data_IF_346676919602
#
_entry.id   IF_346676919602
#
_cell.length_a   1.000
_cell.length_b   1.000
_cell.length_c   1.000
_cell.angle_alpha   90.00
_cell.angle_beta   90.00
_cell.angle_gamma   90.00
#
_symmetry.space_group_name_H-M   'P 1'
#
loop_
_entity.id
_entity.type
_entity.pdbx_description
1 polymer ?
#
# COMPACT_ATOMS: atom_id res chain seq x y z
N UNK A 1 -2.26 -17.23 10.26
CA UNK A 1 -2.39 -16.87 11.69
C UNK A 1 -2.34 -15.15 11.30
N UNK A 2 -3.21 -14.60 11.13
CA UNK A 2 -3.98 -13.07 11.22
C UNK A 2 -2.81 -12.34 11.90
N UNK A 3 -1.48 -11.76 11.54
CA UNK A 3 -0.98 -10.59 11.87
C UNK A 3 -1.19 -9.07 11.15
N UNK A 4 -2.35 -9.19 11.97
CA UNK A 4 -3.24 -7.57 12.06
C UNK A 4 -1.71 -6.66 12.15
N UNK A 5 -1.02 -6.16 10.81
CA UNK A 5 -1.10 -4.69 10.54
C UNK A 5 -2.91 -4.12 10.99
N UNK A 6 -2.57 -3.44 12.03
CA UNK A 6 -3.49 -2.98 12.99
C UNK A 6 -2.87 -1.78 12.15
N UNK A 7 -3.17 -1.35 10.91
CA UNK A 7 -3.40 0.38 10.14
C UNK A 7 -3.78 1.37 11.19
N UNK A 8 -3.02 2.26 11.20
CA UNK A 8 -2.41 2.87 12.03
C UNK A 8 -4.17 3.83 12.27
N UNK A 9 -4.85 3.58 11.13
CA UNK A 9 -6.12 4.37 10.70
C UNK A 9 -7.22 3.12 11.67
N UNK A 10 -7.52 2.30 11.80
CA UNK A 10 -8.25 1.47 12.30
C UNK A 10 -8.29 2.05 13.73
N UNK A 11 -7.35 1.82 14.52
CA UNK A 11 -6.91 2.65 15.77
C UNK A 11 -7.32 4.05 16.10
N UNK A 12 -7.16 4.88 14.86
CA UNK A 12 -7.34 6.43 15.32
C UNK A 12 -9.19 6.76 15.04
N UNK A 13 -9.66 5.86 14.13
CA UNK A 13 -11.15 6.25 13.92
C UNK A 13 -11.78 5.61 15.01
N UNK A 14 -11.87 4.20 15.56
CA UNK A 14 -12.27 4.31 16.84
C UNK A 14 -11.83 5.11 17.97
N UNK A 15 -10.53 5.98 18.16
CA UNK A 15 -10.35 6.63 18.89
C UNK A 15 -11.20 8.52 18.68
N UNK A 16 -11.26 8.95 17.43
CA UNK A 16 -11.15 9.92 16.68
C UNK A 16 -12.87 10.51 17.30
N UNK A 17 -13.77 9.59 17.32
CA UNK A 17 -15.26 9.75 17.30
C UNK A 17 -15.28 10.54 19.37
N UNK A 18 -14.76 9.29 19.72
CA UNK A 18 -14.48 9.97 21.01
C UNK A 18 -13.78 11.01 21.48
N UNK A 19 -12.17 11.47 20.94
CA UNK A 19 -12.08 12.82 20.77
C UNK A 19 -12.76 13.89 20.50
N UNK A 20 -13.34 13.58 19.41
CA UNK A 20 -14.17 14.78 19.08
C UNK A 20 -14.87 14.99 20.36
N UNK A 21 -16.09 13.85 20.67
CA UNK A 21 -16.78 14.24 22.08
C UNK A 21 -16.11 15.14 23.05
N UNK A 22 -15.49 14.60 23.67
CA UNK A 22 -14.23 14.97 24.87
C UNK A 22 -13.79 16.59 24.10
N UNK A 23 -13.10 16.65 22.93
CA UNK A 23 -12.90 17.91 23.09
C UNK A 23 -14.05 18.89 22.98
N UNK A 24 -15.25 18.39 22.40
CA UNK A 24 -16.45 19.49 21.80
C UNK A 24 -17.26 19.30 23.19
N UNK A 25 -17.23 18.69 24.31
CA UNK A 25 -17.76 18.89 25.66
C UNK A 25 -16.51 19.55 26.46
N UNK A 26 -15.70 19.71 26.37
CA UNK A 26 -14.62 20.21 27.76
C UNK A 26 -14.49 21.60 27.26
N UNK A 27 -14.26 21.60 25.70
CA UNK A 27 -14.12 23.51 24.97
C UNK A 27 -15.61 23.97 25.83
N UNK A 28 -16.63 23.39 25.17
CA UNK A 28 -17.81 24.16 25.98
C UNK A 28 -18.08 24.68 26.84
N UNK A 29 -17.64 23.64 27.91
CA UNK A 29 -17.82 23.89 29.55
C UNK A 29 -16.31 24.47 30.03
N UNK A 30 -15.07 24.42 29.58
CA UNK A 30 -14.18 25.40 29.77
C UNK A 30 -14.33 27.09 29.69
N UNK A 31 -14.85 26.98 28.75
CA UNK A 31 -15.26 28.63 27.63
C UNK A 31 -16.39 28.85 27.38
N UNK A 32 -17.03 29.43 26.63
CA UNK A 32 -19.02 29.75 26.28
C UNK A 32 -19.26 28.97 25.22
N UNK A 33 -20.56 28.73 25.26
CA UNK A 33 -21.53 27.80 23.76
C UNK A 33 -20.65 28.19 22.65
N UNK A 34 -20.76 29.59 22.43
CA UNK A 34 -20.40 30.09 20.74
C UNK A 34 -18.74 29.76 20.64
N UNK A 35 -18.02 30.08 21.60
CA UNK A 35 -16.39 29.47 21.53
C UNK A 35 -16.21 27.89 21.42
N UNK A 36 -16.68 27.02 22.16
CA UNK A 36 -17.21 26.01 22.21
C UNK A 36 -17.47 25.23 20.35
N UNK A 37 -18.58 25.68 20.34
CA UNK A 37 -18.86 25.43 18.98
C UNK A 37 -18.09 25.24 18.24
N UNK A 38 -17.32 26.68 18.16
CA UNK A 38 -16.27 26.76 16.51
C UNK A 38 -15.57 25.70 16.69
N UNK A 39 -14.48 25.57 18.03
CA UNK A 39 -13.62 24.95 18.02
C UNK A 39 -13.74 23.83 17.71
N UNK A 40 -15.01 22.84 18.32
CA UNK A 40 -15.58 21.74 18.10
C UNK A 40 -15.55 21.30 16.46
N UNK A 41 -16.01 22.37 15.69
CA UNK A 41 -16.66 22.07 14.20
C UNK A 41 -14.86 22.27 13.56
N UNK A 42 -14.30 22.83 13.65
CA UNK A 42 -13.01 23.17 13.45
C UNK A 42 -12.33 21.86 13.56
N UNK A 43 -11.93 21.13 14.97
CA UNK A 43 -11.40 20.23 14.83
C UNK A 43 -11.89 19.19 14.63
N UNK A 44 -13.21 18.64 14.00
CA UNK A 44 -14.22 17.74 13.12
C UNK A 44 -13.34 17.78 11.88
N UNK A 45 -13.57 19.13 11.38
CA UNK A 45 -13.15 19.16 10.00
C UNK A 45 -11.83 18.83 9.83
N UNK A 46 -10.81 19.37 10.17
CA UNK A 46 -9.06 18.75 10.94
C UNK A 46 -9.32 17.87 10.75
N UNK A 47 -9.48 16.71 11.67
CA UNK A 47 -9.87 15.43 12.05
C UNK A 47 -10.40 14.51 10.79
N UNK A 48 -11.47 14.92 10.07
CA UNK A 48 -11.52 14.73 8.74
C UNK A 48 -10.76 14.89 7.43
N UNK A 49 -9.98 15.68 7.24
CA UNK A 49 -9.08 15.53 6.35
C UNK A 49 -7.93 14.91 6.77
N UNK A 50 -7.18 14.91 8.17
CA UNK A 50 -6.56 14.11 8.29
C UNK A 50 -6.80 12.27 8.06
N UNK A 51 -7.70 12.15 8.42
CA UNK A 51 -8.43 10.40 8.08
C UNK A 51 -8.29 10.39 6.78
N UNK A 52 -8.78 11.26 6.09
CA UNK A 52 -8.81 11.09 4.02
C UNK A 52 -7.76 11.03 3.78
N UNK A 53 -6.79 11.71 4.05
CA UNK A 53 -5.19 11.65 3.91
C UNK A 53 -4.40 10.19 4.08
N UNK A 54 -4.77 9.34 4.86
CA UNK A 54 -3.84 8.37 4.93
C UNK A 54 -4.97 7.06 4.67
N UNK A 55 -4.96 6.98 3.22
CA UNK A 55 -5.90 5.81 2.79
C UNK A 55 -4.81 3.91 2.82
N UNK A 56 -5.61 3.74 2.61
CA UNK A 56 -5.27 1.91 2.41
C UNK A 56 -4.31 1.41 1.24
N UNK A 57 -3.57 1.25 1.11
CA UNK A 57 -3.29 0.14 0.28
C UNK A 57 -2.96 -1.57 0.67
N UNK A 58 -2.71 -2.00 -0.45
CA UNK A 58 -2.51 -3.06 -0.82
C UNK A 58 -1.60 -4.11 -1.66
N UNK A 59 -1.34 -5.39 -1.02
CA UNK A 59 -0.51 -5.96 -2.40
C UNK A 59 -1.20 -6.74 -2.77
N UNK A 60 -1.08 -7.25 -3.97
CA UNK A 60 -1.99 -7.68 -4.53
C UNK A 60 -1.55 -9.32 -4.90
N UNK A 61 -1.89 -10.62 -4.86
CA UNK A 61 -1.61 -11.75 -5.09
C UNK A 61 -2.50 -12.61 -6.12
N UNK A 62 -2.10 -13.53 -7.07
CA UNK A 62 -3.05 -14.34 -7.34
C UNK A 62 -3.82 -15.58 -6.57
N UNK A 63 -4.93 -16.00 -6.83
CA UNK A 63 -5.55 -16.53 -6.00
C UNK A 63 -5.47 -18.34 -6.59
N UNK A 64 -4.83 -19.22 -6.25
CA UNK A 64 -5.06 -20.94 -6.59
C UNK A 64 -5.92 -21.14 -7.39
N UNK A 65 -5.48 -21.15 -9.01
CA UNK A 65 -6.82 -21.94 -9.89
C UNK A 65 -7.32 -20.90 -10.19
N UNK A 66 -7.15 -19.94 -9.98
CA UNK A 66 -8.14 -18.97 -11.03
C UNK A 66 -7.45 -17.26 -10.82
N UNK A 67 -7.84 -16.58 -12.04
CA UNK A 67 -7.51 -15.91 -12.59
C UNK A 67 -7.42 -14.50 -11.30
N UNK A 68 -8.09 -14.52 -10.38
CA UNK A 68 -8.63 -13.31 -9.56
C UNK A 68 -7.43 -12.74 -8.69
N UNK A 69 -6.86 -11.62 -8.86
CA UNK A 69 -5.95 -11.40 -8.06
C UNK A 69 -6.74 -10.46 -6.29
N UNK A 70 -6.07 -11.07 -5.23
CA UNK A 70 -6.57 -10.33 -4.05
C UNK A 70 -5.60 -10.16 -3.06
N UNK A 71 -5.57 -9.28 -1.73
CA UNK A 71 -5.16 -9.23 -0.58
C UNK A 71 -4.15 -10.37 -0.14
N UNK A 72 -3.20 -10.29 -0.32
CA UNK A 72 -1.97 -11.53 0.07
C UNK A 72 -2.27 -12.02 1.55
N UNK A 73 -2.47 -10.79 2.47
CA UNK A 73 -3.06 -10.98 3.87
C UNK A 73 -4.06 -11.69 4.04
N UNK A 74 -5.38 -11.39 3.19
CA UNK A 74 -6.54 -11.86 3.68
C UNK A 74 -6.98 -13.37 3.26
N UNK A 75 -6.20 -13.58 2.43
CA UNK A 75 -6.64 -15.25 1.91
C UNK A 75 -5.24 -16.48 1.96
N UNK A 76 -5.59 -17.32 2.30
CA UNK A 76 -4.51 -17.80 2.93
C UNK A 76 -4.15 -19.10 1.37
N UNK A 77 -4.93 -18.97 0.50
CA UNK A 77 -4.17 -19.64 -0.99
C UNK A 77 -3.75 -18.79 -1.79
N UNK A 78 -2.81 -18.20 -1.62
CA UNK A 78 -2.20 -17.35 -3.09
C UNK A 78 -0.89 -17.58 -3.59
N UNK A 79 -0.60 -17.71 -4.34
CA UNK A 79 0.21 -18.11 -5.49
C UNK A 79 1.08 -16.52 -5.81
N UNK A 80 2.31 -16.15 -4.95
CA UNK A 80 2.97 -15.13 -5.33
C UNK A 80 3.62 -15.23 -6.72
N UNK A 81 3.74 -14.12 -7.18
CA UNK A 81 4.14 -13.98 -8.72
C UNK A 81 5.46 -13.75 -8.37
N UNK A 82 6.90 -14.56 -9.15
CA UNK A 82 8.01 -13.96 -9.20
C UNK A 82 8.15 -12.89 -9.91
N UNK A 83 9.21 -11.86 -9.66
CA UNK A 83 9.33 -10.80 -10.34
C UNK A 83 8.70 -9.79 -10.70
N UNK A 84 7.22 -10.14 -10.15
CA UNK A 84 6.13 -8.97 -10.70
C UNK A 84 5.35 -8.63 -9.81
N UNK A 85 5.38 -7.71 -8.88
CA UNK A 85 4.39 -6.72 -7.52
C UNK A 85 3.81 -5.99 -8.20
N UNK A 86 2.48 -6.25 -7.86
CA UNK A 86 1.10 -5.71 -7.81
C UNK A 86 0.31 -4.89 -6.92
N UNK A 87 0.16 -3.58 -6.55
CA UNK A 87 0.30 -2.38 -6.04
C UNK A 87 -0.80 -2.18 -6.35
N UNK A 88 -1.93 -1.62 -5.28
CA UNK A 88 -3.51 -1.35 -5.20
C UNK A 88 -3.61 -0.40 -3.92
N UNK A 89 -4.00 0.97 -4.64
CA UNK A 89 -4.34 2.13 -3.42
C UNK A 89 -5.83 2.18 -3.89
N UNK A 90 -6.63 1.86 -2.30
CA UNK A 90 -7.55 2.41 -2.48
C UNK A 90 -8.33 3.67 -2.08
N UNK A 91 -8.20 4.73 -2.91
CA UNK A 91 -8.42 6.06 -2.71
C UNK A 91 -8.24 6.91 -4.01
N UNK A 92 -8.98 8.10 -3.70
CA UNK A 92 -8.59 9.13 -4.94
C UNK A 92 -7.02 9.42 -4.48
N UNK A 93 -6.54 9.50 -5.81
CA UNK A 93 -4.91 10.51 -6.01
C UNK A 93 -5.47 12.18 -5.90
N UNK A 94 -5.22 12.42 -5.01
CA UNK A 94 -4.95 13.78 -4.99
C UNK A 94 -3.51 14.84 -4.57
N UNK A 95 -3.08 15.58 -4.57
CA UNK A 95 -1.94 16.35 -4.75
C UNK A 95 -1.80 16.41 -2.44
N UNK A 96 -2.72 16.06 -2.00
CA UNK A 96 -2.28 16.31 -0.27
C UNK A 96 -2.32 14.70 0.25
N UNK A 97 -2.00 13.43 -0.91
CA UNK A 97 -2.20 12.26 -0.29
C UNK A 97 -1.07 11.83 -1.40
N UNK A 98 -0.57 12.73 -2.85
CA UNK A 98 -0.12 11.59 -3.52
C UNK A 98 1.47 11.58 -3.46
N UNK A 99 2.28 11.94 -1.59
CA UNK A 99 3.20 11.69 -1.59
C UNK A 99 3.51 10.38 -0.45
N UNK A 100 2.06 10.31 -0.06
CA UNK A 100 1.49 8.94 1.38
C UNK A 100 2.27 7.59 -0.09
N UNK A 101 1.04 8.13 -1.35
CA UNK A 101 1.13 6.87 -2.80
C UNK A 101 2.42 6.83 -3.38
N UNK A 102 3.03 7.45 -3.17
CA UNK A 102 4.95 7.41 -3.54
C UNK A 102 5.45 6.65 -2.56
N UNK A 103 5.33 6.90 -1.72
CA UNK A 103 6.12 6.29 -0.13
C UNK A 103 5.95 5.06 -0.51
N UNK A 104 4.34 4.90 -0.30
CA UNK A 104 4.02 3.06 -0.40
C UNK A 104 3.78 2.38 -1.61
N UNK A 105 4.27 3.17 -2.97
CA UNK A 105 4.57 2.35 -4.08
C UNK A 105 6.07 1.87 -3.97
N UNK A 106 7.02 2.75 -3.71
CA UNK A 106 8.38 2.73 -3.09
C UNK A 106 8.81 1.65 -2.17
N UNK A 107 7.69 1.80 -1.26
CA UNK A 107 7.71 0.35 -0.29
C UNK A 107 7.59 -0.86 -0.39
N UNK A 108 6.07 -0.98 -1.44
CA UNK A 108 5.68 -1.71 -2.06
C UNK A 108 6.95 -2.42 -2.98
N UNK A 109 7.68 -2.15 -3.45
CA UNK A 109 8.71 -2.54 -4.59
C UNK A 109 9.96 -3.23 -3.90
N UNK A 110 10.05 -1.92 -2.51
CA UNK A 110 11.31 -2.61 -1.67
C UNK A 110 11.16 -3.68 -0.51
N UNK A 111 9.91 -3.52 -0.46
CA UNK A 111 9.34 -4.84 0.80
C UNK A 111 9.20 -6.26 0.28
N UNK A 112 10.35 -7.06 -0.54
CA UNK A 112 10.33 -8.27 -0.54
C UNK A 112 10.46 -8.64 1.07
N UNK A 113 9.36 -9.83 1.16
CA UNK A 113 9.49 -10.17 1.98
C UNK A 113 10.92 -10.95 2.82
N UNK A 114 11.99 -9.95 3.23
CA UNK A 114 13.26 -10.27 3.33
C UNK A 114 13.51 -9.16 4.38
N UNK A 115 12.88 -7.98 3.92
CA UNK A 115 13.23 -6.48 5.32
C UNK A 115 11.85 -6.98 6.50
N UNK A 116 11.37 -7.71 6.48
CA UNK A 116 10.51 -8.09 7.86
C UNK A 116 12.17 -9.09 8.86
N UNK A 117 12.26 -9.61 8.17
CA UNK A 117 13.99 -10.10 9.01
C UNK A 117 14.78 -9.38 9.47
N UNK A 118 15.22 -8.18 9.12
CA UNK A 118 16.10 -7.08 9.56
C UNK A 118 15.31 -6.23 10.91
N UNK A 119 14.16 -6.46 10.64
CA UNK A 119 13.42 -5.72 11.85
C UNK A 119 13.11 -6.87 12.36
N UNK A 120 12.74 -8.03 12.68
CA UNK A 120 12.73 -9.03 13.69
C UNK A 120 13.55 -9.46 13.92
N UNK A 121 14.99 -8.88 13.67
CA UNK A 121 15.85 -9.37 14.19
C UNK A 121 15.79 -7.83 15.64
N UNK A 122 15.50 -6.55 15.29
CA UNK A 122 15.38 -5.78 16.22
C UNK A 122 14.19 -6.31 16.99
N UNK A 123 12.92 -6.77 16.61
CA UNK A 123 11.93 -7.06 17.45
C UNK A 123 11.76 -8.05 18.71
N UNK A 124 13.09 -8.94 18.16
CA UNK A 124 13.21 -9.97 18.74
C UNK A 124 14.49 -9.64 19.69
N UNK A 125 15.16 -8.60 19.93
CA UNK A 125 16.06 -7.71 20.63
C UNK A 125 14.97 -7.02 22.19
N UNK A 126 13.78 -6.99 20.95
CA UNK A 126 13.08 -5.96 22.11
C UNK A 126 11.68 -6.95 23.01
N UNK A 127 12.00 -7.57 23.42
CA UNK A 127 10.78 -8.63 23.78
C UNK A 127 11.01 -8.48 25.45
N UNK A 128 9.98 -7.51 25.72
CA UNK A 128 10.19 -7.55 27.52
C UNK A 128 10.77 -8.40 28.42
N UNK A 129 11.08 -7.39 29.72
CA UNK A 129 10.72 -8.31 31.05
C UNK A 129 9.94 -8.99 31.78
N UNK A 130 9.72 -10.26 31.29
CA UNK A 130 8.77 -11.11 32.43
C UNK A 130 7.44 -11.61 31.54
N UNK A 131 7.72 -12.71 30.87
CA UNK A 131 6.36 -14.01 30.72
C UNK A 131 7.60 -15.18 31.01
N UNK A 132 6.58 -16.13 31.19
CA UNK A 132 7.01 -17.34 31.99
C UNK A 132 7.66 -18.07 30.73
N UNK A 133 9.31 -18.90 31.63
CA UNK A 133 9.64 -19.70 30.62
C UNK A 133 9.23 -20.68 29.28
N UNK A 134 8.13 -21.28 30.08
CA UNK A 134 7.73 -22.71 29.02
C UNK A 134 6.40 -22.70 27.91
N UNK A 135 6.36 -21.19 27.68
CA UNK A 135 5.72 -21.15 26.41
C UNK A 135 6.16 -20.22 25.60
N UNK A 136 7.00 -19.40 25.68
CA UNK A 136 8.39 -18.97 24.92
C UNK A 136 9.01 -20.06 24.30
N UNK A 137 9.83 -21.03 24.51
CA UNK A 137 10.54 -22.40 23.81
C UNK A 137 9.65 -22.91 23.17
N UNK A 138 8.00 -23.02 22.82
CA UNK A 138 7.62 -23.59 21.90
C UNK A 138 7.66 -22.79 20.49
N UNK A 139 7.22 -21.72 20.93
CA UNK A 139 6.71 -20.92 19.85
C UNK A 139 8.23 -20.27 18.81
N UNK A 140 9.54 -20.44 19.85
CA UNK A 140 10.56 -20.23 19.40
C UNK A 140 11.09 -20.90 18.51
N UNK A 141 10.86 -22.27 18.69
CA UNK A 141 10.88 -23.56 17.88
C UNK A 141 10.40 -23.90 16.69
N UNK A 142 9.12 -23.24 16.74
CA UNK A 142 8.21 -23.26 15.28
C UNK A 142 8.91 -22.00 14.51
N UNK A 143 9.05 -20.83 15.50
CA UNK A 143 9.07 -19.44 14.62
C UNK A 143 10.94 -20.19 13.98
N UNK A 144 11.79 -20.36 14.70
CA UNK A 144 13.29 -20.63 13.89
C UNK A 144 12.82 -21.89 13.03
N UNK A 145 11.86 -22.96 12.66
CA UNK A 145 11.43 -23.67 11.46
C UNK A 145 10.89 -22.96 10.48
N UNK A 146 10.01 -21.95 10.79
CA UNK A 146 9.37 -21.64 9.83
C UNK A 146 10.52 -20.51 9.45
N UNK A 147 11.70 -19.79 10.14
CA UNK A 147 12.69 -19.39 9.29
C UNK A 147 13.65 -19.67 9.03
N UNK A 148 13.86 -21.12 9.14
CA UNK A 148 15.25 -21.93 7.99
C UNK A 148 14.31 -22.53 6.80
N UNK A 149 12.94 -22.38 6.78
CA UNK A 149 12.78 -22.70 5.62
C UNK A 149 12.29 -21.59 4.35
N UNK A 150 12.24 -20.19 5.25
CA UNK A 150 12.59 -18.80 3.89
C UNK A 150 13.80 -18.66 3.80
N UNK A 151 15.07 -18.93 4.88
CA UNK A 151 16.28 -18.30 4.51
C UNK A 151 16.79 -18.77 3.65
N UNK A 152 16.35 -19.68 2.60
CA UNK A 152 16.66 -20.63 1.53
C UNK A 152 15.81 -20.08 0.12
N UNK A 153 15.18 -19.03 0.05
CA UNK A 153 14.72 -18.45 -0.97
C UNK A 153 15.66 -17.18 -1.52
N UNK A 154 15.99 -17.44 -2.50
CA UNK A 154 16.98 -16.56 -3.34
C UNK A 154 16.17 -14.90 -3.26
N UNK A 155 17.23 -14.04 -2.73
CA UNK A 155 16.84 -12.63 -3.37
C UNK A 155 15.56 -12.60 -4.18
N UNK A 156 14.52 -12.19 -4.07
CA UNK A 156 13.54 -12.17 -5.58
C UNK A 156 13.33 -10.71 -5.58
N UNK A 157 14.14 -9.96 -6.79
CA UNK A 157 14.40 -8.28 -7.31
C UNK A 157 13.22 -8.37 -7.91
N UNK A 158 12.24 -7.36 -7.48
CA UNK A 158 11.30 -6.91 -8.74
C UNK A 158 11.29 -6.36 -9.66
N UNK A 159 10.81 -6.86 -10.81
CA UNK A 159 11.75 -6.32 -12.10
C UNK A 159 10.41 -5.49 -12.68
N UNK A 160 9.35 -5.87 -12.02
CA UNK A 160 8.16 -5.24 -12.81
C UNK A 160 6.73 -4.71 -11.81
N UNK A 161 6.32 -3.89 -12.11
CA UNK A 161 5.12 -2.93 -11.39
C UNK A 161 4.23 -3.36 -11.58
N UNK A 162 3.16 -3.28 -11.17
CA UNK A 162 1.73 -3.51 -11.78
C UNK A 162 0.82 -2.70 -10.85
N UNK A 163 0.46 -1.31 -11.01
CA UNK A 163 -0.37 -0.51 -10.49
C UNK A 163 -2.13 -0.78 -10.71
N UNK A 164 -2.37 -1.06 -9.93
CA UNK A 164 -3.98 -1.23 -9.94
C UNK A 164 -5.17 0.42 -9.87
N UNK A 165 -5.07 1.10 -10.90
CA UNK A 165 -6.07 2.04 -10.95
C UNK A 165 -7.21 1.71 -10.55
N UNK A 166 -7.90 0.84 -10.41
CA UNK A 166 -9.50 0.55 -10.41
C UNK A 166 -9.87 1.07 -9.35
N UNK A 167 -9.16 1.32 -8.33
CA UNK A 167 -9.01 1.90 -6.98
C UNK A 167 -9.17 3.20 -6.92
N UNK A 168 -8.48 3.53 -7.88
CA UNK A 168 -8.95 5.49 -8.00
C UNK A 168 -10.02 5.78 -8.43
N UNK A 169 -10.87 6.47 -7.64
CA UNK A 169 -12.03 7.14 -7.59
C UNK A 169 -12.10 8.37 -8.42
N UNK A 170 -10.94 9.09 -8.11
CA UNK A 170 -10.45 10.46 -8.85
C UNK A 170 -9.29 10.80 -8.83
N UNK A 171 -8.57 11.61 -9.44
CA UNK A 171 -7.41 12.17 -10.06
C UNK A 171 -7.50 13.37 -10.17
N UNK A 172 -5.92 14.62 -10.10
CA UNK A 172 -6.02 15.59 -10.04
C UNK A 172 -4.83 15.79 -10.88
N UNK A 173 -4.65 16.93 -11.17
CA UNK A 173 -3.37 17.29 -12.15
C UNK A 173 -1.85 17.00 -11.26
N UNK A 174 -1.59 17.68 -10.42
CA UNK A 174 -0.64 17.31 -9.21
C UNK A 174 0.11 16.10 -9.10
N UNK A 175 -1.32 15.41 -9.13
CA UNK A 175 -1.19 13.91 -9.02
C UNK A 175 -0.69 13.12 -9.88
N UNK A 176 -1.37 13.11 -11.05
CA UNK A 176 -1.12 13.03 -12.63
C UNK A 176 0.29 13.68 -12.55
N UNK A 177 0.78 14.26 -12.53
CA UNK A 177 2.50 14.73 -12.24
C UNK A 177 3.41 14.29 -11.82
N UNK A 178 3.17 13.94 -10.12
CA UNK A 178 3.40 13.35 -9.29
C UNK A 178 3.23 11.81 -10.02
N UNK A 179 2.51 11.19 -10.71
CA UNK A 179 2.64 9.75 -10.77
C UNK A 179 3.51 9.18 -12.05
N UNK A 180 3.64 10.79 -12.98
CA UNK A 180 5.03 10.47 -13.61
C UNK A 180 6.39 10.77 -13.87
N UNK A 181 6.85 11.43 -12.44
CA UNK A 181 7.95 10.90 -11.67
C UNK A 181 8.35 10.07 -11.36
N UNK A 182 7.10 9.58 -10.15
CA UNK A 182 7.24 8.15 -10.08
C UNK A 182 7.33 7.19 -10.71
N UNK A 183 6.43 7.27 -11.78
CA UNK A 183 6.99 6.42 -13.32
C UNK A 183 8.43 6.74 -13.65
N UNK A 184 8.76 7.48 -13.95
CA UNK A 184 10.39 7.64 -14.44
C UNK A 184 11.32 7.31 -13.42
N UNK A 185 10.90 7.49 -12.25
CA UNK A 185 11.87 7.33 -11.37
C UNK A 185 12.26 5.68 -11.14
N UNK A 186 10.79 5.20 -10.99
CA UNK A 186 10.76 3.15 -11.08
C UNK A 186 11.77 2.79 -12.05
N UNK A 187 11.41 3.52 -13.37
CA UNK A 187 11.81 3.09 -14.61
C UNK A 187 13.58 3.23 -14.05
N UNK A 188 14.10 4.33 -13.77
CA UNK A 188 15.63 4.51 -13.69
C UNK A 188 16.06 3.51 -12.62
N UNK A 189 15.45 3.36 -11.49
CA UNK A 189 15.56 2.04 -10.90
C UNK A 189 15.96 0.60 -11.76
N UNK A 190 15.64 0.53 -12.91
CA UNK A 190 15.64 -0.75 -13.77
C UNK A 190 13.60 -1.14 -13.25
N UNK A 191 12.99 -1.29 -12.79
CA UNK A 191 11.47 -1.43 -12.45
C UNK A 191 10.84 -1.62 -13.54
N UNK A 192 9.93 -2.04 -14.20
CA UNK A 192 9.27 -1.46 -15.51
C UNK A 192 7.78 -1.52 -14.91
N UNK A 193 7.04 -0.30 -14.88
CA UNK A 193 5.41 -0.07 -14.47
C UNK A 193 4.53 0.39 -15.74
N UNK A 194 3.65 -0.61 -15.24
CA UNK A 194 2.40 -0.98 -15.49
C UNK A 194 1.34 -0.98 -15.10
N UNK A 195 -0.06 -0.04 -15.69
CA UNK A 195 -1.36 0.74 -14.89
C UNK A 195 -2.33 -0.46 -15.73
N UNK A 196 -3.21 -0.79 -14.64
CA UNK A 196 -4.27 -1.99 -14.79
C UNK A 196 -5.71 -0.91 -14.53
N UNK A 197 -6.55 -1.68 -15.33
CA UNK A 197 -8.20 -0.70 -14.50
C UNK A 197 -8.23 0.37 -14.60
N UNK A 198 -7.73 1.63 -14.95
CA UNK A 198 -7.90 3.05 -15.14
C UNK A 198 -9.19 3.61 -15.61
N UNK A 199 -10.09 3.78 -14.87
CA UNK A 199 -11.83 4.03 -15.03
C UNK A 199 -11.24 5.37 -16.16
N UNK A 200 -12.77 5.50 -16.87
CA UNK A 200 -12.41 6.26 -18.08
C UNK A 200 -12.12 7.82 -17.76
N UNK A 201 -12.91 8.64 -17.05
CA UNK A 201 -12.43 9.83 -16.33
C UNK A 201 -11.38 9.73 -15.55
N UNK A 202 -10.54 8.95 -15.50
CA UNK A 202 -9.35 8.78 -14.78
C UNK A 202 -8.13 8.92 -16.70
N UNK A 203 -8.70 8.32 -16.88
CA UNK A 203 -7.80 8.13 -18.65
C UNK A 203 -8.36 9.40 -19.07
N UNK A 204 -9.16 10.31 -18.94
CA UNK A 204 -8.81 11.75 -19.78
C UNK A 204 -8.42 12.47 -18.88
N UNK A 205 -8.22 12.44 -17.42
CA UNK A 205 -7.62 13.14 -16.82
C UNK A 205 -5.92 13.09 -17.07
N UNK A 206 -5.44 11.90 -17.47
CA UNK A 206 -4.17 11.48 -18.22
C UNK A 206 -3.88 12.11 -19.21
N UNK A 207 -4.99 11.99 -20.49
CA UNK A 207 -4.46 12.58 -21.78
C UNK A 207 -4.70 14.07 -21.67
N UNK A 208 -5.58 14.54 -20.50
CA UNK A 208 -5.59 16.07 -20.41
C UNK A 208 -4.37 16.95 -19.88
N UNK A 209 -3.73 15.81 -19.18
CA UNK A 209 -2.59 15.97 -18.11
C UNK A 209 -0.70 16.12 -19.20
N UNK A 210 -0.97 15.45 -20.44
CA UNK A 210 -0.17 14.68 -21.11
C UNK A 210 0.69 13.90 -20.51
N UNK A 211 -0.14 12.71 -20.00
CA UNK A 211 0.95 11.44 -18.97
C UNK A 211 1.29 10.59 -19.75
N UNK A 212 0.49 10.78 -21.59
CA UNK A 212 0.64 9.62 -22.14
C UNK A 212 1.59 10.09 -23.34
N UNK A 213 2.22 11.75 -22.80
CA UNK A 213 3.46 11.79 -23.66
C UNK A 213 4.90 11.57 -22.80
N UNK A 214 5.18 10.78 -21.42
CA UNK A 214 5.88 10.76 -20.73
C UNK A 214 5.83 8.86 -20.52
N UNK A 215 4.33 8.58 -20.75
CA UNK A 215 4.03 7.03 -20.48
C UNK A 215 3.46 6.53 -21.64
N UNK A 216 4.34 4.96 -22.12
CA UNK A 216 3.28 4.62 -23.57
C UNK A 216 2.13 4.19 -23.29
N UNK A 217 1.22 4.28 -24.24
CA UNK A 217 0.11 3.73 -23.90
C UNK A 217 0.29 2.29 -23.65
N UNK A 218 1.07 1.65 -24.68
CA UNK A 218 1.34 -0.22 -23.92
C UNK A 218 1.77 -0.44 -22.83
N UNK A 219 2.16 0.37 -22.02
CA UNK A 219 1.84 0.34 -20.57
C UNK A 219 0.14 0.40 -19.97
N UNK A 220 -0.31 0.57 -20.79
CA UNK A 220 -1.94 0.66 -19.92
C UNK A 220 -2.77 -0.86 -20.48
N UNK A 221 -3.46 -1.11 -19.65
CA UNK A 221 -4.28 -2.40 -19.55
C UNK A 221 -5.44 -2.15 -19.11
N UNK A 222 -6.86 -2.90 -19.62
CA UNK A 222 -7.87 -3.11 -19.10
C UNK A 222 -8.35 -4.37 -17.86
N UNK A 223 -7.17 -4.82 -17.36
CA UNK A 223 -7.48 -5.90 -16.13
C UNK A 223 -6.14 -6.28 -15.80
N UNK A 224 -5.95 -6.46 -14.78
CA UNK A 224 -4.92 -7.15 -14.30
C UNK A 224 -3.66 -7.95 -14.77
N UNK A 225 -4.55 -8.72 -14.76
CA UNK A 225 -4.26 -10.15 -15.53
C UNK A 225 -3.61 -9.97 -16.55
N UNK A 226 -3.89 -8.73 -18.19
CA UNK A 226 -3.23 -8.61 -18.93
C UNK A 226 -1.84 -7.98 -19.40
N UNK A 227 -2.00 -7.25 -17.62
CA UNK A 227 -0.99 -6.25 -17.62
C UNK A 227 0.50 -7.26 -16.89
N UNK A 228 0.04 -8.07 -16.19
CA UNK A 228 0.79 -9.31 -15.61
C UNK A 228 1.36 -9.91 -16.27
N UNK A 229 1.01 -10.53 -17.86
CA UNK A 229 0.90 -11.03 -18.80
C UNK A 229 1.80 -10.64 -19.87
N UNK A 230 1.57 -9.31 -20.10
CA UNK A 230 2.45 -8.66 -20.60
C UNK A 230 3.65 -8.36 -20.10
N UNK A 231 4.09 -8.21 -18.39
CA UNK A 231 5.40 -7.93 -17.45
C UNK A 231 5.77 -9.45 -17.56
N UNK A 232 5.01 -10.88 -17.71
CA UNK A 232 5.36 -12.20 -18.09
C UNK A 232 6.22 -12.06 -19.37
N UNK A 233 5.92 -11.74 -20.68
CA UNK A 233 6.50 -11.54 -21.42
C UNK A 233 7.47 -10.89 -21.87
N UNK A 234 7.68 -9.16 -21.01
CA UNK A 234 8.84 -8.66 -21.39
C UNK A 234 9.90 -9.23 -20.59
N UNK A 235 9.58 -10.31 -19.76
CA UNK A 235 10.64 -10.73 -18.81
C UNK A 235 11.39 -11.91 -19.61
N UNK A 236 10.69 -12.51 -20.33
CA UNK A 236 11.16 -13.43 -21.24
C UNK A 236 11.74 -12.87 -22.41
N UNK A 237 11.73 -12.12 -23.10
CA UNK A 237 12.45 -11.45 -24.17
C UNK A 237 13.57 -10.86 -23.61
N UNK A 238 13.94 -10.28 -21.86
CA UNK A 238 15.45 -10.38 -21.76
C UNK A 238 15.65 -11.48 -21.89
N UNK A 239 15.08 -12.53 -21.44
CA UNK A 239 16.14 -13.83 -20.95
C UNK A 239 16.77 -14.25 -22.53
N UNK A 240 16.29 -13.65 -23.49
CA UNK A 240 16.86 -14.41 -24.66
C UNK A 240 17.43 -13.88 -25.72
N UNK A 241 17.57 -12.38 -25.34
CA UNK A 241 18.82 -11.72 -25.73
C UNK A 241 19.61 -11.37 -25.02
#
# INVERSE_FOLDING_TARGET
>A
MQSRSLSFVEINIFCNFKAIWVVSFLSTVLTDVMWGLMLSVAFALVTTIFRTQWPRWHILSRLEGTDEYRDTGRYGRVTDIDSVRIFRFDAPLLFTNVDHFRSAAEKATIDCPIMSLATLDNILEVECPNKSPRKQRKMRHIFQRSLSEYHESPMRHVEHLVVDCSGFTFIDFMSVNSLIELYQQMRSNGIQVYFAGAKAPIRDMFEACGFYESVSKDHFYPTIHDAVQSAYMNRQVKLYR
#
